data_IF_937829673245
#
_entry.id   IF_937829673245
#
_cell.length_a   1.000
_cell.length_b   1.000
_cell.length_c   1.000
_cell.angle_alpha   90.00
_cell.angle_beta   90.00
_cell.angle_gamma   90.00
#
_symmetry.space_group_name_H-M   'P 1'
#
loop_
_entity.id
_entity.type
_entity.pdbx_description
1 polymer ?
#
# COMPACT_ATOMS: atom_id res chain seq x y z
N UNK A 1 4.29 -4.37 -9.80
CA UNK A 1 4.47 -3.87 -8.47
C UNK A 1 5.70 -3.16 -8.36
N UNK A 2 5.59 -1.69 -8.02
CA UNK A 2 6.72 -0.81 -7.74
C UNK A 2 6.22 0.26 -6.31
N UNK A 3 7.43 0.33 -5.55
CA UNK A 3 7.34 1.15 -4.49
C UNK A 3 6.84 2.41 -5.04
N UNK A 4 7.63 2.88 -6.05
CA UNK A 4 7.44 4.22 -6.45
C UNK A 4 5.61 4.91 -7.32
N UNK A 5 5.51 3.55 -7.11
CA UNK A 5 3.82 3.92 -8.00
C UNK A 5 2.87 3.76 -6.76
N UNK A 6 3.25 2.59 -5.56
CA UNK A 6 2.54 2.95 -4.69
C UNK A 6 2.59 4.20 -3.86
N UNK A 7 3.99 4.69 -3.74
CA UNK A 7 3.73 5.71 -2.67
C UNK A 7 3.13 7.46 -3.60
N UNK A 8 3.25 7.24 -4.93
CA UNK A 8 2.42 7.73 -5.93
C UNK A 8 0.91 7.72 -5.44
N UNK A 9 0.85 6.65 -5.37
CA UNK A 9 -0.57 6.59 -5.41
C UNK A 9 -1.27 7.13 -3.63
N UNK A 10 -0.36 6.75 -2.82
CA UNK A 10 -0.81 7.34 -1.30
C UNK A 10 -0.46 8.72 -1.51
N UNK A 11 0.21 9.42 -2.31
CA UNK A 11 -0.07 11.08 -1.91
C UNK A 11 -1.13 11.64 -2.94
N UNK A 12 -1.12 10.77 -3.88
CA UNK A 12 -2.25 11.37 -4.92
C UNK A 12 -3.83 10.85 -4.91
N UNK A 13 -3.82 9.42 -4.96
CA UNK A 13 -4.72 8.71 -5.39
C UNK A 13 -5.03 8.04 -6.65
N UNK A 14 -3.94 8.65 -7.04
CA UNK A 14 -3.82 7.73 -8.63
C UNK A 14 -3.32 6.74 -8.99
N UNK A 15 -4.12 6.15 -9.52
CA UNK A 15 -3.29 5.12 -10.23
C UNK A 15 -3.51 4.83 -11.60
N UNK A 16 -2.25 4.33 -12.11
CA UNK A 16 -2.72 4.10 -13.49
C UNK A 16 -2.56 2.67 -14.22
N UNK A 17 -3.43 2.05 -15.31
CA UNK A 17 -3.54 0.67 -15.82
C UNK A 17 -4.07 1.29 -17.22
N UNK A 18 -2.62 -0.09 -18.20
CA UNK A 18 -3.54 0.30 -19.56
C UNK A 18 -3.56 1.33 -20.45
N UNK A 19 -2.66 2.53 -19.86
CA UNK A 19 -2.47 4.28 -20.40
C UNK A 19 -3.96 4.61 -19.61
N UNK A 20 -4.92 4.40 -18.96
CA UNK A 20 -5.83 4.60 -18.15
C UNK A 20 -5.63 5.22 -17.12
N UNK A 21 -6.22 6.66 -16.25
CA UNK A 21 -6.22 6.98 -15.06
C UNK A 21 -7.06 6.79 -14.26
N UNK A 22 -7.29 6.36 -13.15
CA UNK A 22 -8.08 6.09 -12.12
C UNK A 22 -8.01 6.90 -10.63
N UNK A 23 -8.74 7.27 -10.03
CA UNK A 23 -8.81 8.16 -8.61
C UNK A 23 -9.40 6.67 -7.90
N UNK A 24 -8.66 6.74 -6.85
CA UNK A 24 -9.05 5.72 -5.86
C UNK A 24 -8.77 6.05 -4.24
N UNK A 25 -9.16 6.50 -3.57
CA UNK A 25 -9.03 6.98 -2.27
C UNK A 25 -7.65 6.37 -1.60
N UNK A 26 -6.86 6.25 -1.14
CA UNK A 26 -5.87 5.23 -0.81
C UNK A 26 -6.46 5.03 0.71
N UNK A 27 -5.83 4.08 1.22
CA UNK A 27 -6.24 3.87 2.44
C UNK A 27 -5.45 4.94 3.87
N UNK A 28 -6.12 5.11 4.67
CA UNK A 28 -5.26 6.79 5.49
C UNK A 28 -4.31 5.91 6.24
N UNK A 29 -3.88 4.68 6.19
CA UNK A 29 -2.90 3.70 7.30
C UNK A 29 -1.67 3.81 5.94
N UNK A 30 -1.48 4.50 4.45
CA UNK A 30 -0.58 4.89 3.49
C UNK A 30 0.19 5.40 3.80
N UNK A 31 0.08 6.76 4.35
CA UNK A 31 1.34 7.48 4.95
C UNK A 31 1.81 6.77 5.94
N UNK A 32 0.86 6.42 7.05
CA UNK A 32 1.51 6.07 8.41
C UNK A 32 2.64 5.06 7.95
N UNK A 33 2.50 4.21 7.36
CA UNK A 33 3.69 3.22 7.19
C UNK A 33 4.71 3.41 6.19
N UNK A 34 4.54 5.07 5.73
CA UNK A 34 5.62 5.55 5.26
C UNK A 34 6.66 6.09 6.12
N UNK A 35 5.64 7.36 6.95
CA UNK A 35 6.70 7.99 7.60
C UNK A 35 7.46 7.15 8.87
N UNK A 36 6.97 6.10 9.11
CA UNK A 36 6.94 5.25 10.23
C UNK A 36 8.29 4.43 9.89
N UNK A 37 8.83 4.00 8.61
CA UNK A 37 9.32 3.56 8.25
C UNK A 37 10.89 4.15 7.76
N UNK A 38 10.41 5.35 7.32
CA UNK A 38 11.22 6.66 6.50
C UNK A 38 11.83 7.98 7.33
N UNK A 39 10.82 8.35 8.11
CA UNK A 39 11.13 9.54 8.67
C UNK A 39 12.37 9.33 9.59
N UNK A 40 13.03 8.83 9.86
CA UNK A 40 14.09 8.38 10.88
C UNK A 40 15.13 8.88 10.06
N UNK A 41 15.17 8.89 8.73
CA UNK A 41 16.31 8.63 7.70
C UNK A 41 15.83 10.23 7.04
N UNK A 42 15.32 10.95 7.42
CA UNK A 42 15.27 12.22 6.61
C UNK A 42 16.45 13.20 7.67
N UNK A 43 16.55 13.70 7.03
CA UNK A 43 17.41 15.39 7.53
C UNK A 43 17.34 16.26 7.70
N UNK A 44 16.23 16.33 8.48
CA UNK A 44 15.29 17.62 8.54
C UNK A 44 15.75 18.50 9.22
N UNK A 45 15.51 19.87 9.29
CA UNK A 45 15.84 21.12 9.61
C UNK A 45 15.68 21.18 11.15
N UNK A 46 14.90 20.44 11.78
CA UNK A 46 14.26 20.30 12.90
C UNK A 46 14.43 18.92 13.31
N UNK A 47 14.16 18.72 14.60
CA UNK A 47 14.41 17.67 15.00
C UNK A 47 13.08 16.20 15.35
N UNK A 48 12.75 15.60 14.42
CA UNK A 48 11.92 14.37 13.86
C UNK A 48 11.52 13.56 15.35
N UNK A 49 12.27 13.67 16.10
CA UNK A 49 11.73 12.04 16.72
C UNK A 49 10.94 11.92 17.64
N UNK A 50 10.37 13.41 18.66
CA UNK A 50 9.02 13.52 18.97
C UNK A 50 7.77 13.15 17.95
N UNK A 51 8.13 13.54 17.20
CA UNK A 51 6.71 12.88 15.90
C UNK A 51 7.12 11.41 15.63
N UNK A 52 8.11 11.05 15.21
CA UNK A 52 8.28 9.52 15.10
C UNK A 52 7.57 8.71 16.56
N UNK A 53 7.77 9.18 17.86
CA UNK A 53 7.87 8.65 18.79
C UNK A 53 6.21 8.57 18.95
N UNK A 54 5.45 9.79 18.65
CA UNK A 54 3.79 10.19 18.10
C UNK A 54 3.19 8.96 17.24
N UNK A 55 4.38 9.01 15.92
CA UNK A 55 3.07 8.17 15.16
C UNK A 55 3.51 6.25 15.72
N UNK A 56 4.66 6.00 16.18
CA UNK A 56 4.98 4.85 16.64
C UNK A 56 3.41 4.60 17.65
N UNK A 57 3.70 5.71 18.79
CA UNK A 57 2.20 5.04 20.08
C UNK A 57 0.76 5.26 19.28
N UNK A 58 0.98 5.64 17.94
CA UNK A 58 -0.44 5.63 17.23
C UNK A 58 -0.74 4.26 16.43
N UNK A 59 0.83 3.63 16.09
CA UNK A 59 0.88 2.08 15.10
C UNK A 59 0.41 1.23 16.31
N UNK A 60 0.48 1.44 17.68
CA UNK A 60 0.89 0.57 19.32
C UNK A 60 -1.00 0.54 19.31
N UNK A 61 -1.35 1.16 19.18
CA UNK A 61 -2.91 1.62 19.25
C UNK A 61 -3.09 2.24 20.46
N UNK A 62 -1.72 2.48 21.43
CA UNK A 62 -2.00 3.51 22.82
C UNK A 62 -2.25 4.68 22.17
N UNK A 63 -3.41 4.98 22.56
CA UNK A 63 -3.99 6.31 22.23
C UNK A 63 -3.48 6.97 23.31
N UNK A 64 -3.84 6.90 24.58
CA UNK A 64 -3.32 7.90 26.04
C UNK A 64 -1.67 8.46 26.13
N UNK A 65 -0.81 8.02 25.71
CA UNK A 65 0.66 7.80 25.37
C UNK A 65 0.93 8.59 24.19
N UNK A 66 0.04 8.16 23.58
CA UNK A 66 -0.13 8.87 21.49
C UNK A 66 -0.24 10.40 22.43
N UNK A 67 -1.45 10.99 22.85
CA UNK A 67 -2.17 11.82 22.96
C UNK A 67 -1.51 13.29 23.79
N UNK A 68 -0.77 12.35 24.86
CA UNK A 68 0.39 12.92 25.67
C UNK A 68 1.48 13.57 24.75
N UNK A 69 1.83 12.40 24.15
CA UNK A 69 3.06 12.95 23.14
C UNK A 69 2.83 13.92 22.24
N UNK A 70 1.88 13.79 21.47
CA UNK A 70 1.20 15.08 20.68
C UNK A 70 1.21 16.24 21.24
N UNK A 71 0.88 16.19 22.12
CA UNK A 71 0.23 17.61 23.00
C UNK A 71 1.64 18.25 23.27
N UNK A 72 2.90 17.70 23.37
CA UNK A 72 4.47 18.11 23.56
C UNK A 72 5.26 18.51 22.35
N UNK A 73 4.69 18.16 21.19
CA UNK A 73 4.72 18.46 19.96
C UNK A 73 4.87 19.99 19.40
N UNK A 74 5.57 20.88 18.78
CA UNK A 74 5.36 22.14 18.16
C UNK A 74 4.34 21.95 17.20
N UNK A 75 3.54 23.00 17.09
CA UNK A 75 2.59 22.99 16.37
C UNK A 75 2.36 22.93 14.95
N UNK A 76 3.47 23.38 13.60
CA UNK A 76 3.84 22.58 12.56
C UNK A 76 4.01 20.95 12.95
N UNK A 77 4.43 20.59 14.20
CA UNK A 77 4.36 18.59 13.81
C UNK A 77 3.33 18.09 13.89
N UNK A 78 2.45 18.73 14.84
CA UNK A 78 0.33 18.74 15.23
C UNK A 78 0.27 18.17 13.78
N UNK A 79 0.78 19.42 12.86
CA UNK A 79 -0.37 19.71 11.88
C UNK A 79 0.25 18.80 10.99
N UNK A 80 1.30 18.08 10.96
CA UNK A 80 2.22 16.93 10.04
C UNK A 80 1.80 15.39 10.57
N UNK A 81 1.75 15.50 12.00
CA UNK A 81 0.97 14.37 12.73
C UNK A 81 -0.48 14.21 11.94
N UNK A 82 -1.32 15.10 12.23
CA UNK A 82 -2.91 15.03 11.83
C UNK A 82 -2.95 14.15 10.47
N UNK A 83 -2.38 15.32 9.57
CA UNK A 83 -2.13 15.04 8.39
C UNK A 83 -1.67 13.76 7.95
N UNK A 84 -0.68 12.81 8.71
CA UNK A 84 -0.22 11.30 8.41
C UNK A 84 -1.63 10.34 8.75
N UNK A 85 -2.09 10.86 9.80
CA UNK A 85 -2.95 10.02 10.46
C UNK A 85 -4.48 9.66 9.72
N UNK A 86 -4.44 11.09 9.20
CA UNK A 86 -5.95 11.11 8.67
C UNK A 86 -5.37 10.81 7.00
N UNK A 87 -4.47 10.45 6.50
CA UNK A 87 -3.98 9.93 5.25
C UNK A 87 -4.26 11.46 4.26
N UNK A 88 -4.32 12.32 4.93
CA UNK A 88 -4.85 13.72 4.43
C UNK A 88 -3.14 14.25 3.62
N UNK A 89 -2.76 14.64 2.53
CA UNK A 89 -1.36 15.23 2.13
C UNK A 89 -1.47 16.92 2.20
N UNK A 90 -0.91 17.33 2.93
CA UNK A 90 -0.30 18.54 3.12
C UNK A 90 0.27 19.14 2.71
N UNK A 91 1.26 20.13 1.96
CA UNK A 91 2.31 20.62 1.44
C UNK A 91 3.18 20.08 1.97
N UNK A 92 3.45 20.05 3.51
CA UNK A 92 4.58 20.09 4.06
C UNK A 92 4.61 18.07 4.19
N UNK A 93 3.42 17.55 4.19
CA UNK A 93 3.85 16.05 3.99
C UNK A 93 3.95 15.59 2.83
N UNK A 94 3.89 16.34 1.61
CA UNK A 94 3.91 16.11 0.08
C UNK A 94 5.82 16.58 0.30
N UNK A 95 6.27 17.46 0.42
CA UNK A 95 7.58 17.64 0.41
C UNK A 95 8.30 16.48 1.32
N UNK A 96 7.91 16.34 2.59
CA UNK A 96 8.81 15.46 3.03
C UNK A 96 8.89 13.92 2.29
N UNK A 97 7.82 13.38 1.90
CA UNK A 97 7.19 12.22 1.06
C UNK A 97 8.42 11.90 0.04
N UNK A 98 8.50 13.53 -0.97
CA UNK A 98 8.92 13.58 -1.88
C UNK A 98 10.55 13.27 -1.85
N UNK A 99 10.81 13.94 -0.54
CA UNK A 99 12.29 13.55 0.14
C UNK A 99 12.93 12.62 0.14
N UNK A 100 11.64 11.49 0.91
CA UNK A 100 11.94 10.26 1.10
C UNK A 100 12.18 9.51 0.00
N UNK A 101 11.23 10.06 -1.12
CA UNK A 101 11.30 8.82 -2.39
C UNK A 101 12.68 9.26 -2.97
N UNK A 102 13.37 10.16 -2.84
CA UNK A 102 14.68 10.65 -3.37
C UNK A 102 15.58 10.23 -3.00
N UNK A 103 15.65 10.04 -1.44
CA UNK A 103 17.05 9.68 -0.40
C UNK A 103 16.56 8.44 -0.31
N UNK A 104 15.88 7.51 -0.59
CA UNK A 104 15.54 6.03 -0.53
C UNK A 104 15.02 5.21 -1.64
N UNK A 105 16.15 6.06 -2.95
CA UNK A 105 15.54 5.35 -4.28
C UNK A 105 16.19 3.87 -4.48
N UNK A 106 17.43 3.89 -3.99
CA UNK A 106 18.40 2.40 -4.12
C UNK A 106 16.97 1.57 -3.39
N UNK A 107 16.59 1.33 -1.91
CA UNK A 107 15.75 0.75 -1.48
C UNK A 107 14.60 0.24 -1.83
N UNK A 108 14.26 1.37 -2.67
CA UNK A 108 12.64 1.66 -3.21
C UNK A 108 12.81 -0.05 -4.43
N UNK A 109 14.14 0.48 -5.12
CA UNK A 109 14.74 -0.80 -6.35
C UNK A 109 14.64 -2.16 -6.05
N UNK A 110 15.18 -2.04 -5.00
CA UNK A 110 15.54 -3.68 -4.45
C UNK A 110 13.92 -4.03 -3.45
N UNK A 111 13.05 -3.33 -2.86
CA UNK A 111 11.36 -3.71 -2.59
C UNK A 111 10.67 -4.27 -3.71
N UNK A 112 11.29 -2.89 -5.02
CA UNK A 112 10.06 -3.60 -6.03
C UNK A 112 10.00 -4.73 -6.91
N UNK A 113 9.60 -5.49 -6.96
CA UNK A 113 8.92 -6.73 -7.48
C UNK A 113 9.54 -6.74 -9.09
N UNK A 114 9.14 -5.42 -9.90
CA UNK A 114 9.37 -5.16 -11.07
C UNK A 114 10.54 -5.32 -11.73
N UNK A 115 11.86 -5.13 -10.71
CA UNK A 115 13.28 -5.57 -11.30
C UNK A 115 13.89 -6.46 -11.17
N UNK A 116 12.90 -7.95 -10.40
CA UNK A 116 13.59 -8.89 -10.07
C UNK A 116 12.83 -10.23 -10.76
N UNK A 117 11.14 -9.80 -10.66
CA UNK A 117 9.71 -10.61 -10.99
C UNK A 117 10.92 -11.59 -11.84
N UNK A 118 11.07 -10.82 -13.40
CA UNK A 118 11.56 -12.13 -14.54
C UNK A 118 12.39 -12.64 -14.33
N UNK A 119 12.80 -12.82 -13.43
CA UNK A 119 14.05 -14.04 -12.70
C UNK A 119 13.26 -14.95 -11.99
N UNK A 120 12.23 -15.04 -11.54
CA UNK A 120 11.33 -15.97 -10.78
C UNK A 120 11.11 -17.21 -12.42
N UNK A 121 11.27 -18.28 -12.11
CA UNK A 121 11.09 -19.23 -12.81
C UNK A 121 9.94 -19.89 -12.37
N UNK A 122 9.89 -19.93 -11.20
CA UNK A 122 8.38 -20.93 -10.21
C UNK A 122 6.94 -20.14 -11.02
N UNK A 123 6.06 -21.07 -10.72
CA UNK A 123 4.97 -20.52 -10.86
C UNK A 123 3.91 -19.47 -9.46
N UNK A 124 3.79 -18.62 -10.02
CA UNK A 124 3.69 -17.54 -9.03
C UNK A 124 1.67 -17.65 -9.11
N UNK A 125 1.02 -17.96 -8.20
CA UNK A 125 -0.46 -17.76 -8.20
C UNK A 125 -0.49 -16.12 -6.97
N UNK A 126 -1.31 -15.33 -8.03
CA UNK A 126 -1.72 -13.86 -7.47
C UNK A 126 -3.33 -14.05 -7.10
N UNK A 127 -3.44 -13.63 -5.75
CA UNK A 127 -5.04 -13.42 -5.53
C UNK A 127 -4.72 -11.93 -4.70
N UNK A 128 -5.84 -10.86 -5.52
CA UNK A 128 -5.86 -9.51 -5.28
C UNK A 128 -7.60 -9.25 -4.62
N UNK A 129 -7.47 -8.08 -3.90
CA UNK A 129 -9.17 -7.43 -4.24
C UNK A 129 -9.28 -6.14 -5.12
N UNK A 130 -10.19 -6.26 -5.57
CA UNK A 130 -10.57 -5.73 -6.39
C UNK A 130 -10.79 -3.92 -5.72
N UNK A 131 -11.14 -3.92 -4.50
CA UNK A 131 -11.33 -2.82 -3.86
C UNK A 131 -10.11 -2.82 -3.10
N UNK A 132 -9.05 -3.27 -3.15
CA UNK A 132 -8.19 -3.24 -1.99
C UNK A 132 -7.51 -1.27 -2.16
N UNK A 133 -7.59 -0.89 -1.00
CA UNK A 133 -7.10 0.96 -0.92
C UNK A 133 -5.65 0.75 -0.27
N UNK A 134 -4.82 -0.43 0.17
CA UNK A 134 -3.75 -0.21 0.69
C UNK A 134 -3.06 -0.77 -0.35
N UNK A 135 -2.82 -1.50 -1.22
CA UNK A 135 -2.57 -2.11 -2.29
C UNK A 135 -3.36 -2.32 -3.74
N UNK A 136 -3.14 -0.92 -4.63
CA UNK A 136 -4.49 -1.11 -5.80
C UNK A 136 -4.26 -2.49 -6.50
N UNK A 137 -5.30 -3.09 -6.93
CA UNK A 137 -5.19 -4.12 -7.93
C UNK A 137 -4.21 -3.86 -9.26
N UNK A 138 -3.40 -2.31 -9.51
CA UNK A 138 -2.98 -2.55 -10.87
C UNK A 138 -1.49 -3.02 -10.34
N UNK A 139 -1.27 -3.00 -9.31
CA UNK A 139 0.24 -3.46 -8.56
C UNK A 139 0.53 -4.75 -9.05
N UNK A 140 -0.78 -5.95 -9.01
CA UNK A 140 -0.78 -7.28 -9.03
C UNK A 140 -0.69 -7.28 -10.39
N UNK A 141 -1.29 -6.54 -11.13
CA UNK A 141 -1.69 -6.83 -12.49
C UNK A 141 -0.35 -6.36 -13.46
N UNK A 142 0.53 -5.24 -13.03
CA UNK A 142 1.55 -4.93 -13.45
C UNK A 142 2.44 -6.43 -13.24
N UNK A 143 2.64 -6.45 -11.61
CA UNK A 143 3.44 -7.76 -10.95
C UNK A 143 3.47 -9.18 -11.85
N UNK A 144 1.77 -9.63 -12.34
CA UNK A 144 1.89 -10.58 -13.08
C UNK A 144 2.53 -10.19 -14.90
N UNK A 145 2.07 -9.22 -14.83
CA UNK A 145 3.13 -9.06 -16.21
C UNK A 145 4.45 -8.93 -16.75
N UNK A 146 5.61 -9.12 -15.40
CA UNK A 146 6.54 -9.50 -15.39
C UNK A 146 7.38 -10.53 -15.05
N UNK A 147 6.33 -11.60 -14.27
CA UNK A 147 6.45 -12.62 -14.01
C UNK A 147 6.36 -13.86 -15.44
N UNK A 148 7.23 -14.78 -15.58
CA UNK A 148 7.37 -15.40 -16.65
C UNK A 148 6.47 -16.18 -16.71
N UNK A 149 5.64 -16.84 -15.63
CA UNK A 149 4.15 -17.81 -15.07
C UNK A 149 3.64 -17.84 -14.03
N UNK A 150 2.69 -16.87 -14.09
CA UNK A 150 1.90 -16.66 -13.40
C UNK A 150 0.12 -16.84 -13.35
N UNK A 151 -0.39 -17.34 -12.72
CA UNK A 151 -1.25 -16.99 -12.66
C UNK A 151 -2.19 -16.12 -11.82
N UNK A 152 -2.86 -14.92 -12.50
CA UNK A 152 -3.72 -13.64 -11.47
C UNK A 152 -5.13 -13.97 -11.56
N UNK A 153 -5.62 -13.46 -9.81
CA UNK A 153 -7.02 -13.74 -10.18
C UNK A 153 -7.02 -12.25 -8.99
N UNK A 154 -7.97 -11.17 -9.89
CA UNK A 154 -8.57 -9.97 -9.19
C UNK A 154 -10.11 -10.52 -8.92
N UNK A 155 -10.64 -10.09 -7.65
CA UNK A 155 -12.15 -11.05 -7.48
C UNK A 155 -12.38 -9.12 -6.52
N UNK A 156 -13.81 -8.80 -7.13
CA UNK A 156 -14.41 -7.69 -6.11
C UNK A 156 -14.72 -8.53 -5.02
N UNK A 157 -14.76 -9.48 -4.17
CA UNK A 157 -15.12 -10.06 -3.21
C UNK A 157 -14.37 -9.68 -1.84
N UNK A 158 -13.32 -9.51 -2.30
CA UNK A 158 -12.02 -9.51 -1.90
C UNK A 158 -11.69 -8.24 -1.83
N UNK A 159 -11.44 -7.51 -0.28
CA UNK A 159 -10.92 -6.43 0.14
C UNK A 159 -9.28 -6.35 0.47
N UNK A 160 -8.57 -5.49 1.64
CA UNK A 160 -7.54 -5.89 1.95
C UNK A 160 -7.48 -6.80 3.34
N UNK A 161 -8.74 -7.33 3.60
CA UNK A 161 -8.46 -7.73 4.95
C UNK A 161 -10.11 -8.55 4.85
N UNK A 162 -11.00 -8.04 4.43
CA UNK A 162 -12.56 -9.03 4.41
C UNK A 162 -12.50 -9.22 2.90
N UNK A 163 -13.93 -10.22 3.22
CA UNK A 163 -14.95 -10.55 2.18
C UNK A 163 -16.02 -9.34 1.91
N UNK A 164 -16.38 -9.15 0.99
CA UNK A 164 -17.20 -7.94 0.79
C UNK A 164 -18.43 -8.34 -0.28
N UNK A 165 -19.26 -8.93 0.29
CA UNK A 165 -20.89 -9.48 -0.71
C UNK A 165 -21.97 -8.37 -1.06
N UNK A 166 -21.35 -7.49 -1.55
CA UNK A 166 -21.93 -6.23 -1.73
C UNK A 166 -22.37 -6.11 -3.02
N UNK A 167 -22.00 -7.05 -3.98
CA UNK A 167 -23.01 -7.56 -4.96
C UNK A 167 -24.07 -8.42 -5.45
N UNK A 168 -25.09 -8.30 -6.23
CA UNK A 168 -26.11 -9.13 -6.12
C UNK A 168 -25.90 -10.63 -6.68
N UNK A 169 -26.73 -11.38 -6.62
CA UNK A 169 -26.50 -12.95 -6.03
C UNK A 169 -25.68 -13.58 -6.93
N UNK A 170 -26.35 -13.48 -8.27
CA UNK A 170 -25.90 -14.22 -9.72
C UNK A 170 -24.00 -13.43 -9.88
N UNK A 171 -23.70 -12.38 -9.52
CA UNK A 171 -22.50 -11.28 -9.35
C UNK A 171 -21.77 -12.20 -8.29
N UNK A 172 -22.08 -12.16 -7.04
CA UNK A 172 -21.20 -12.88 -5.91
C UNK A 172 -21.03 -14.53 -5.99
N UNK A 173 -21.91 -15.10 -7.23
CA UNK A 173 -22.08 -16.46 -7.48
C UNK A 173 -20.96 -16.30 -8.39
N UNK A 174 -20.99 -15.51 -9.57
CA UNK A 174 -19.99 -15.58 -10.31
C UNK A 174 -18.13 -15.29 -10.01
N UNK A 175 -18.02 -14.34 -8.90
CA UNK A 175 -17.36 -13.84 -8.39
C UNK A 175 -16.33 -15.54 -7.75
N UNK A 176 -17.45 -15.64 -6.78
CA UNK A 176 -17.05 -17.48 -6.21
C UNK A 176 -16.37 -18.26 -7.34
N UNK A 177 -17.35 -18.75 -8.00
CA UNK A 177 -16.84 -19.57 -9.07
C UNK A 177 -15.56 -19.48 -9.33
N UNK A 178 -15.28 -18.05 -9.43
CA UNK A 178 -14.00 -17.74 -10.28
C UNK A 178 -12.33 -17.65 -9.13
N UNK A 179 -13.25 -17.56 -7.96
CA UNK A 179 -12.14 -17.90 -6.93
C UNK A 179 -11.71 -19.50 -6.39
N UNK A 180 -13.14 -20.16 -6.71
CA UNK A 180 -12.72 -21.25 -6.75
C UNK A 180 -11.69 -22.04 -7.16
N UNK A 181 -11.87 -21.63 -9.09
CA UNK A 181 -11.53 -22.06 -10.01
C UNK A 181 -9.97 -21.90 -9.49
N UNK A 182 -9.65 -20.53 -9.19
CA UNK A 182 -8.18 -19.79 -8.72
C UNK A 182 -7.67 -21.05 -7.75
N UNK A 183 -8.32 -20.92 -6.78
CA UNK A 183 -7.40 -22.36 -5.38
C UNK A 183 -7.45 -23.57 -6.25
N UNK A 184 -8.64 -24.35 -7.23
CA UNK A 184 -7.92 -25.61 -7.65
C UNK A 184 -7.31 -25.68 -8.95
N UNK A 185 -6.50 -24.79 -9.40
CA UNK A 185 -5.33 -24.80 -10.10
C UNK A 185 -4.20 -24.63 -8.98
N UNK A 186 -3.88 -23.78 -7.98
CA UNK A 186 -3.43 -23.31 -6.71
C UNK A 186 -3.03 -25.23 -6.15
N UNK A 187 -4.18 -25.71 -5.55
CA UNK A 187 -4.04 -27.04 -5.36
C UNK A 187 -3.44 -27.97 -6.06
N UNK A 188 -3.94 -28.56 -7.68
CA UNK A 188 -3.68 -29.13 -8.09
C UNK A 188 -2.03 -28.86 -8.75
N UNK A 189 -1.35 -27.75 -8.51
CA UNK A 189 -0.43 -27.74 -8.81
C UNK A 189 0.64 -28.01 -7.99
N UNK A 190 0.68 -28.23 -6.57
CA UNK A 190 1.21 -28.96 -5.52
C UNK A 190 1.01 -30.26 -5.17
N UNK A 191 -0.28 -30.78 -6.02
CA UNK A 191 -0.81 -32.39 -6.16
C UNK A 191 0.39 -33.45 -6.88
N UNK A 192 1.33 -32.71 -7.97
CA UNK A 192 2.01 -32.94 -9.15
C UNK A 192 3.47 -32.49 -8.69
#
# INVERSE_FOLDING_TARGET
>A
SDAHSLFHYFLTGIISSNGKQFRIPPHEWGLVVIFQNYLKNLQTIWDSSELQKAIQLKIQDDNVECDIQVKKLPDFQKDIFHSIISGKTSPEVKKLAQTILRNEQESFINLSPKYWAKDISEKVFILHGLNDSMVPFTESIQLAGYLPNTELCVSCLLEHKEISLNGGFFFNFKELFKLLQFHAKLFSHYEN
#
